data_IF_965731200958
#
_entry.id   IF_965731200958
#
_cell.length_a   1.000
_cell.length_b   1.000
_cell.length_c   1.000
_cell.angle_alpha   90.00
_cell.angle_beta   90.00
_cell.angle_gamma   90.00
#
_symmetry.space_group_name_H-M   'P 1'
#
loop_
_entity.id
_entity.type
_entity.pdbx_description
1 polymer ?
#
# COMPACT_ATOMS: atom_id res chain seq x y z
N UNK A 1 -10.91 25.84 -8.06
CA UNK A 1 -11.58 24.69 -8.35
C UNK A 1 -10.38 23.73 -8.03
N UNK A 2 -10.38 22.99 -7.34
CA UNK A 2 -8.96 21.81 -7.19
C UNK A 2 -9.29 20.87 -6.43
N UNK A 3 -10.24 19.82 -6.55
CA UNK A 3 -11.28 18.71 -6.26
C UNK A 3 -9.74 17.86 -6.40
N UNK A 4 -8.45 17.52 -5.96
CA UNK A 4 -7.73 16.96 -6.52
C UNK A 4 -8.00 15.82 -5.53
N UNK A 5 -8.69 14.39 -6.45
CA UNK A 5 -8.82 13.25 -5.37
C UNK A 5 -7.50 12.55 -5.70
N UNK A 6 -7.53 12.34 -4.26
CA UNK A 6 -5.95 11.57 -3.55
C UNK A 6 -6.73 10.05 -3.46
N UNK A 7 -7.31 9.64 -5.02
CA UNK A 7 -7.52 8.17 -5.29
C UNK A 7 -6.44 7.12 -5.82
N UNK A 8 -4.56 7.62 -6.01
CA UNK A 8 -3.80 7.08 -6.41
C UNK A 8 -2.51 7.27 -5.20
N UNK A 9 -3.11 7.28 -4.07
CA UNK A 9 -1.92 7.06 -3.36
C UNK A 9 -1.49 5.37 -2.95
N UNK A 10 -2.65 4.95 -3.23
CA UNK A 10 -2.16 3.03 -3.23
C UNK A 10 -1.40 2.39 -4.49
N UNK A 11 -1.46 3.49 -5.62
CA UNK A 11 -0.95 2.88 -6.77
C UNK A 11 0.49 3.14 -7.15
N UNK A 12 1.21 4.07 -6.02
CA UNK A 12 2.55 4.22 -6.14
C UNK A 12 3.22 3.58 -4.90
N UNK A 13 2.90 3.12 -4.00
CA UNK A 13 3.18 2.48 -2.86
C UNK A 13 4.21 1.65 -3.15
N UNK A 14 6.01 1.66 -2.88
CA UNK A 14 6.67 0.94 -3.04
C UNK A 14 6.74 -0.08 -2.07
N UNK A 15 6.84 -1.18 -2.67
CA UNK A 15 6.46 -2.56 -1.62
C UNK A 15 7.11 -2.65 -0.57
N UNK A 16 8.42 -2.28 -0.72
CA UNK A 16 9.05 -1.53 0.96
C UNK A 16 8.68 -0.46 2.03
N UNK A 17 7.90 0.39 1.06
CA UNK A 17 7.26 1.45 1.96
C UNK A 17 6.30 1.04 2.69
N UNK A 18 6.16 2.42 3.99
CA UNK A 18 5.29 2.18 5.22
C UNK A 18 4.02 2.03 4.38
N UNK A 19 3.16 1.13 4.78
CA UNK A 19 1.30 0.75 3.98
C UNK A 19 0.54 2.42 4.78
N UNK A 20 0.10 2.79 3.82
CA UNK A 20 -0.83 3.42 4.00
C UNK A 20 -1.94 3.23 4.69
N UNK A 21 -2.03 2.02 4.93
CA UNK A 21 -3.50 1.42 5.87
C UNK A 21 -3.59 2.20 7.16
N UNK A 22 -1.91 2.47 7.50
CA UNK A 22 -1.63 2.93 9.13
C UNK A 22 -1.33 1.95 9.66
N UNK A 23 -0.95 0.57 9.61
CA UNK A 23 -0.69 -0.76 10.29
C UNK A 23 1.15 -0.36 10.75
N UNK A 24 1.67 0.41 10.11
CA UNK A 24 3.18 0.60 10.77
C UNK A 24 3.92 -0.73 9.95
N UNK A 25 3.48 -1.85 9.17
CA UNK A 25 4.31 -2.54 8.11
C UNK A 25 4.30 -2.53 7.20
N UNK A 26 5.74 -1.97 6.57
CA UNK A 26 5.64 -2.34 4.98
C UNK A 26 4.91 -2.99 4.36
N UNK A 27 4.20 -2.01 3.14
CA UNK A 27 3.72 -2.24 2.13
C UNK A 27 3.43 -3.62 1.87
N UNK A 28 4.76 -4.55 1.19
CA UNK A 28 4.69 -5.69 0.71
C UNK A 28 4.43 -6.66 1.90
N UNK A 29 4.35 -6.23 3.13
CA UNK A 29 3.65 -7.06 4.58
C UNK A 29 2.52 -7.04 5.20
N UNK A 30 2.28 -6.35 4.64
CA UNK A 30 0.47 -5.67 5.18
C UNK A 30 -0.24 -5.87 3.79
N UNK A 31 -0.73 -5.06 3.15
CA UNK A 31 -1.96 -4.91 1.85
C UNK A 31 -1.18 -5.97 1.00
N UNK A 32 0.00 -6.00 0.42
CA UNK A 32 0.59 -6.55 -0.56
C UNK A 32 0.77 -8.42 -0.08
N UNK A 33 1.71 -8.18 0.58
CA UNK A 33 2.01 -9.85 2.08
C UNK A 33 1.09 -10.59 1.45
N UNK A 34 -0.30 -10.28 1.01
CA UNK A 34 -1.18 -11.65 1.70
C UNK A 34 -1.51 -13.00 0.49
N UNK A 35 -0.43 -12.87 -0.63
CA UNK A 35 -0.50 -13.34 -1.90
C UNK A 35 1.13 -14.52 -1.70
N UNK A 36 1.56 -14.36 -1.04
CA UNK A 36 3.35 -15.21 -0.83
C UNK A 36 3.41 -16.27 -0.61
N UNK A 37 2.18 -17.28 0.59
CA UNK A 37 2.64 -18.34 0.81
C UNK A 37 1.84 -18.86 -0.48
N UNK A 38 1.95 -19.87 -1.02
CA UNK A 38 1.62 -20.78 -2.09
C UNK A 38 2.59 -21.64 -1.79
N UNK A 39 2.06 -22.87 -1.42
CA UNK A 39 2.91 -24.04 -1.08
C UNK A 39 3.97 -24.28 -1.70
#
# INVERSE_FOLDING_TARGET
>A
MARVGDADVFSQTGRNDPCPCGSGKKYKRCCLGKVSAQA
#
